data_IF_197993168354
#
_entry.id   IF_197993168354
#
_cell.length_a   1.000
_cell.length_b   1.000
_cell.length_c   1.000
_cell.angle_alpha   90.00
_cell.angle_beta   90.00
_cell.angle_gamma   90.00
#
_symmetry.space_group_name_H-M   'P 1'
#
loop_
_entity.id
_entity.type
_entity.pdbx_description
1 polymer ?
#
# COMPACT_ATOMS: atom_id res chain seq x y z
N UNK A 1 -10.85 0.72 2.23
CA UNK A 1 -9.72 -0.29 1.52
C UNK A 1 -9.87 -1.33 2.59
N UNK A 2 -9.87 -1.97 2.12
CA UNK A 2 -9.59 -3.69 3.18
C UNK A 2 -8.31 -4.24 2.68
N UNK A 3 -7.62 -4.68 3.35
CA UNK A 3 -6.19 -5.65 3.26
C UNK A 3 -6.43 -6.40 3.97
N UNK A 4 -5.99 -7.79 3.85
CA UNK A 4 -6.59 -8.69 4.08
C UNK A 4 -4.98 -9.77 3.70
N UNK A 5 -4.39 -10.17 5.07
CA UNK A 5 -2.97 -10.46 5.43
C UNK A 5 -3.29 -12.26 5.26
N UNK A 6 -3.09 -13.07 4.25
CA UNK A 6 -3.10 -14.26 4.89
C UNK A 6 -1.54 -15.25 4.48
N UNK A 7 -1.50 -15.50 5.89
CA UNK A 7 -0.15 -16.52 6.16
C UNK A 7 -0.01 -17.54 5.82
N UNK A 8 0.04 -18.25 5.04
CA UNK A 8 0.29 -19.97 4.57
C UNK A 8 1.66 -20.42 5.27
N UNK A 9 1.55 -20.94 6.56
CA UNK A 9 2.71 -21.84 6.59
C UNK A 9 2.70 -23.19 6.46
N UNK A 10 3.42 -23.38 5.20
CA UNK A 10 3.44 -24.92 4.44
C UNK A 10 4.63 -25.72 5.33
N UNK A 11 5.23 -26.94 4.87
CA UNK A 11 5.88 -27.74 5.78
C UNK A 11 7.48 -27.38 5.75
N UNK A 12 7.69 -26.46 4.82
CA UNK A 12 9.54 -26.38 4.48
C UNK A 12 9.51 -24.69 3.84
N UNK A 13 8.44 -23.99 4.14
CA UNK A 13 8.56 -22.51 3.91
C UNK A 13 7.30 -21.91 4.34
N UNK A 14 7.68 -20.59 4.27
CA UNK A 14 6.22 -19.62 4.75
C UNK A 14 5.77 -18.38 3.36
N UNK A 15 4.58 -19.26 3.19
CA UNK A 15 4.02 -18.06 1.90
C UNK A 15 2.80 -17.05 2.61
N UNK A 16 3.56 -15.64 2.48
CA UNK A 16 2.75 -14.85 2.61
C UNK A 16 2.12 -14.73 1.33
N UNK A 17 0.63 -14.35 1.54
CA UNK A 17 -0.06 -13.80 0.57
C UNK A 17 -0.99 -12.39 1.16
N UNK A 18 -0.65 -11.24 0.03
CA UNK A 18 -1.31 -10.52 1.00
C UNK A 18 -1.70 -9.25 -0.40
N UNK A 19 -3.04 -9.23 0.12
CA UNK A 19 -4.73 -9.03 -0.86
C UNK A 19 -4.74 -7.88 -0.32
N UNK A 20 -4.55 -6.87 -1.23
CA UNK A 20 -5.27 -5.33 -1.17
C UNK A 20 -6.29 -5.12 -1.64
N UNK A 21 -7.69 -4.77 -1.59
CA UNK A 21 -8.61 -4.35 -2.01
C UNK A 21 -8.72 -2.36 -2.21
N UNK A 22 -8.82 -1.98 -2.85
CA UNK A 22 -8.88 -0.55 -3.16
C UNK A 22 -10.43 0.11 -4.02
N UNK A 23 -10.38 0.98 -3.57
CA UNK A 23 -11.79 2.38 -3.92
C UNK A 23 -11.12 3.18 -5.19
N UNK A 24 -9.92 2.68 -6.16
CA UNK A 24 -9.49 3.83 -7.05
C UNK A 24 -8.30 3.93 -7.14
N UNK A 25 -8.00 4.91 -7.98
CA UNK A 25 -6.56 5.04 -8.22
C UNK A 25 -5.75 5.20 -7.05
N UNK A 26 -4.58 4.12 -6.66
CA UNK A 26 -3.80 4.69 -5.59
C UNK A 26 -2.41 3.88 -6.13
N UNK A 27 -1.50 4.17 -5.72
CA UNK A 27 -0.02 3.52 -5.70
C UNK A 27 -0.12 3.17 -4.04
N UNK A 28 0.56 1.61 -4.58
CA UNK A 28 0.87 0.82 -3.06
C UNK A 28 2.08 0.31 -2.85
N UNK A 29 2.88 0.30 -1.67
CA UNK A 29 3.88 0.42 -1.39
C UNK A 29 3.67 -0.78 -0.58
N UNK A 30 4.07 -2.29 -0.47
CA UNK A 30 4.03 -2.91 0.70
C UNK A 30 5.53 -3.00 1.02
N UNK A 31 5.90 -3.20 2.63
CA UNK A 31 7.07 -3.42 2.81
C UNK A 31 7.25 -4.36 3.96
N UNK A 32 7.58 -5.40 3.82
CA UNK A 32 7.88 -6.81 4.64
C UNK A 32 9.38 -6.69 5.68
N UNK A 33 9.62 -7.01 5.99
CA UNK A 33 11.13 -7.24 6.75
C UNK A 33 11.12 -8.77 6.44
N UNK A 34 12.11 -9.34 5.66
CA UNK A 34 12.12 -10.93 5.34
C UNK A 34 14.16 -11.16 5.48
N UNK A 35 14.36 -11.92 6.16
CA UNK A 35 15.52 -12.65 5.81
C UNK A 35 15.49 -13.23 4.77
N UNK A 36 16.31 -13.07 3.54
CA UNK A 36 16.72 -13.77 2.65
C UNK A 36 15.52 -14.42 1.83
N UNK A 37 14.97 -14.01 0.52
CA UNK A 37 13.55 -14.24 -0.20
C UNK A 37 14.18 -14.58 -1.77
N UNK A 38 14.38 -15.69 -1.98
CA UNK A 38 14.32 -16.32 -3.47
C UNK A 38 12.65 -15.96 -4.00
N UNK A 39 12.79 -15.08 -5.24
CA UNK A 39 11.32 -15.11 -5.42
C UNK A 39 10.53 -14.65 -7.13
N UNK A 40 9.69 -15.41 -7.39
CA UNK A 40 9.43 -15.98 -8.84
C UNK A 40 8.19 -15.68 -9.28
N UNK A 41 7.78 -14.09 -9.87
CA UNK A 41 7.01 -13.59 -10.27
C UNK A 41 7.36 -12.05 -10.69
N UNK A 42 6.70 -12.09 -11.84
CA UNK A 42 6.80 -10.73 -12.97
C UNK A 42 6.87 -9.09 -12.20
N UNK A 43 6.55 -8.82 -10.75
CA UNK A 43 6.08 -7.79 -10.32
C UNK A 43 7.36 -7.00 -9.87
N UNK A 44 7.49 -5.31 -9.85
CA UNK A 44 8.61 -4.77 -9.27
C UNK A 44 8.62 -5.02 -7.89
N UNK A 45 9.70 -5.45 -7.21
CA UNK A 45 10.40 -5.97 -6.07
C UNK A 45 11.50 -5.89 -5.76
N UNK A 46 11.97 -5.06 -4.47
CA UNK A 46 13.22 -4.33 -4.14
C UNK A 46 13.08 -5.36 -3.38
N UNK A 47 14.72 -6.05 -2.88
CA UNK A 47 14.98 -6.45 -1.57
C UNK A 47 16.09 -5.69 -1.48
N UNK A 48 16.12 -4.73 0.27
CA UNK A 48 17.28 -4.25 0.22
C UNK A 48 17.49 -4.81 1.86
N UNK A 49 19.11 -5.94 1.32
CA UNK A 49 19.39 -6.96 2.58
C UNK A 49 20.11 -5.76 3.43
N UNK A 50 20.27 -4.63 3.82
CA UNK A 50 21.01 -3.48 4.72
C UNK A 50 19.84 -3.53 6.03
N UNK A 51 18.58 -3.25 5.61
CA UNK A 51 17.39 -3.17 6.32
C UNK A 51 16.71 -4.45 6.50
N UNK A 52 17.30 -5.53 5.78
CA UNK A 52 16.48 -7.22 5.52
C UNK A 52 14.71 -7.00 5.43
N UNK A 53 14.44 -6.05 3.93
CA UNK A 53 13.64 -5.44 4.17
C UNK A 53 13.32 -5.49 2.53
N UNK A 54 12.03 -6.52 2.05
CA UNK A 54 11.48 -6.59 0.85
C UNK A 54 10.39 -5.26 0.97
N UNK A 55 10.42 -4.57 -0.21
CA UNK A 55 9.65 -3.95 -0.99
C UNK A 55 8.58 -4.35 -2.23
N UNK A 56 7.22 -4.24 -2.00
CA UNK A 56 6.63 -4.86 -2.91
C UNK A 56 6.16 -3.23 -3.39
N UNK A 57 6.27 -3.02 -5.03
CA UNK A 57 5.43 -1.41 -5.50
C UNK A 57 4.46 -2.22 -6.32
N UNK A 58 3.40 -1.64 -6.05
CA UNK A 58 1.91 -1.84 -7.45
C UNK A 58 1.92 -0.37 -7.65
N UNK A 59 2.09 0.24 -8.97
CA UNK A 59 2.33 1.61 -9.22
C UNK A 59 0.74 2.08 -9.44
N UNK A 60 -0.23 1.09 -10.07
CA UNK A 60 -1.68 1.73 -9.99
C UNK A 60 -2.43 0.55 -9.89
N UNK A 61 -3.37 0.49 -8.80
CA UNK A 61 -4.63 -0.21 -8.24
C UNK A 61 -5.77 1.03 -8.43
N UNK A 62 -6.95 -0.07 -9.51
CA UNK A 62 -7.96 0.60 -9.86
C UNK A 62 -8.93 -0.40 -10.20
N UNK A 63 -9.70 0.00 -10.59
CA UNK A 63 -10.99 -0.92 -10.43
C UNK A 63 -11.07 -2.60 -11.08
N UNK A 64 -10.12 -2.56 -12.48
CA UNK A 64 -9.68 -3.60 -13.15
C UNK A 64 -8.63 -4.66 -12.75
N UNK A 65 -7.93 -3.77 -11.36
CA UNK A 65 -6.99 -4.89 -11.27
C UNK A 65 -6.83 -4.11 -8.86
N UNK A 66 -8.61 -4.33 -9.11
CA UNK A 66 -8.53 -4.77 -7.26
C UNK A 66 -7.81 -5.31 -6.11
N UNK A 67 -7.24 -6.48 -6.95
CA UNK A 67 -6.40 -6.94 -5.90
C UNK A 67 -5.40 -7.58 -6.66
N UNK A 68 -4.25 -7.28 -5.76
CA UNK A 68 -2.76 -8.09 -6.10
C UNK A 68 -2.45 -8.81 -5.11
N UNK A 69 -1.50 -10.17 -5.47
CA UNK A 69 -0.98 -10.96 -4.03
C UNK A 69 0.49 -10.84 -4.95
N UNK A 70 1.66 -11.21 -3.87
CA UNK A 70 3.14 -11.41 -4.04
C UNK A 70 3.33 -13.04 -2.64
N UNK A 71 3.91 -13.98 -3.48
CA UNK A 71 3.65 -15.17 -2.99
C UNK A 71 5.84 -15.10 -3.00
N UNK A 72 6.29 -15.13 -1.55
CA UNK A 72 7.65 -15.48 -1.72
C UNK A 72 8.14 -16.98 -0.50
N UNK A 73 9.31 -17.30 -1.11
CA UNK A 73 10.07 -18.30 -0.49
C UNK A 73 11.13 -17.23 0.53
N UNK A 74 10.84 -18.00 1.66
CA UNK A 74 11.82 -17.50 3.02
C UNK A 74 12.23 -18.91 3.62
N UNK A 75 13.71 -18.77 4.21
CA UNK A 75 14.22 -20.10 5.02
C UNK A 75 13.12 -20.33 6.20
N UNK A 76 13.09 -21.15 6.77
CA UNK A 76 12.80 -21.60 8.00
C UNK A 76 12.94 -20.38 9.29
N UNK A 77 11.93 -19.68 9.51
CA UNK A 77 11.95 -18.60 10.76
C UNK A 77 10.33 -18.30 11.40
N UNK A 78 10.65 -18.00 12.39
CA UNK A 78 9.74 -17.38 13.50
C UNK A 78 8.53 -16.70 12.79
N UNK A 79 7.32 -17.02 12.34
CA UNK A 79 6.34 -16.13 11.54
C UNK A 79 6.20 -14.40 12.23
N UNK A 80 6.64 -14.67 13.35
CA UNK A 80 6.76 -13.21 14.08
C UNK A 80 7.80 -12.22 13.85
N UNK A 81 9.18 -12.74 12.98
CA UNK A 81 9.48 -12.02 12.82
C UNK A 81 9.10 -11.19 10.86
N UNK A 82 8.56 -11.62 10.63
CA UNK A 82 7.48 -10.87 9.28
C UNK A 82 6.47 -9.57 9.79
N UNK A 83 6.25 -9.30 11.11
CA UNK A 83 5.88 -8.61 11.66
C UNK A 83 6.52 -6.62 12.36
N UNK A 84 6.30 -5.89 11.88
CA UNK A 84 5.11 -4.93 11.62
C UNK A 84 5.69 -5.20 10.23
N UNK A 85 3.99 -5.34 9.24
CA UNK A 85 4.60 -5.29 7.76
C UNK A 85 3.63 -3.67 7.36
N UNK A 86 4.83 -2.57 7.01
CA UNK A 86 4.32 -1.26 6.56
C UNK A 86 3.83 -1.31 5.13
N UNK A 87 2.38 -0.79 5.18
CA UNK A 87 1.78 -0.28 4.46
C UNK A 87 1.56 1.45 3.48
N UNK A 88 2.58 1.67 2.51
CA UNK A 88 2.22 3.12 2.04
C UNK A 88 1.51 3.20 1.36
N UNK A 89 0.33 4.14 0.71
CA UNK A 89 -0.26 4.31 -0.16
C UNK A 89 -0.45 5.82 -0.27
N UNK A 90 -0.93 6.35 -1.49
CA UNK A 90 -1.57 7.69 -1.77
C UNK A 90 -2.58 7.44 -2.94
N UNK A 91 -3.24 8.72 -2.22
CA UNK A 91 -4.53 8.93 -3.37
C UNK A 91 -4.92 10.12 -4.33
N UNK A 92 -5.08 10.49 -5.05
CA UNK A 92 -6.05 11.72 -5.57
C UNK A 92 -6.99 12.16 -4.83
N UNK A 93 -8.11 11.31 -4.09
CA UNK A 93 -9.43 11.50 -4.00
C UNK A 93 -9.27 11.06 -2.20
N UNK A 94 -10.31 12.05 -1.48
CA UNK A 94 -10.11 11.76 -0.07
C UNK A 94 -10.94 10.81 0.80
N UNK A 95 -10.75 10.32 1.81
CA UNK A 95 -11.66 9.21 1.85
C UNK A 95 -13.03 8.91 1.97
N UNK A 96 -13.50 10.28 2.68
CA UNK A 96 -14.61 11.61 2.59
C UNK A 96 -15.62 12.14 1.65
N UNK A 97 -14.64 11.72 0.67
CA UNK A 97 -14.95 12.34 -0.53
C UNK A 97 -14.89 14.03 -0.61
N UNK A 98 -14.20 14.50 0.60
CA UNK A 98 -14.85 16.10 1.12
C UNK A 98 -14.43 17.06 -0.56
N UNK A 99 -14.92 18.14 -0.76
CA UNK A 99 -14.29 18.68 -1.79
C UNK A 99 -14.44 20.31 -1.68
N UNK A 100 -13.75 21.05 -1.99
CA UNK A 100 -13.41 22.64 -2.27
C UNK A 100 -14.37 23.05 -2.83
N UNK A 101 -15.46 23.34 -2.71
CA UNK A 101 -16.37 24.01 -4.02
C UNK A 101 -16.46 25.49 -4.48
N UNK A 102 -16.00 25.92 -3.53
CA UNK A 102 -15.71 27.67 -3.70
C UNK A 102 -15.00 28.20 -2.66
N UNK A 103 -14.42 30.01 -3.29
CA UNK A 103 -13.87 30.48 -2.10
C UNK A 103 -14.80 31.48 -1.83
N UNK A 104 -15.43 32.15 -0.88
CA UNK A 104 -16.53 33.24 -0.92
C UNK A 104 -16.06 34.23 -0.27
N UNK A 105 -15.95 35.74 -0.38
CA UNK A 105 -15.81 36.75 -0.22
C UNK A 105 -16.63 37.35 1.03
N UNK A 106 -15.56 38.00 1.92
CA UNK A 106 -16.50 38.46 3.36
C UNK A 106 -17.42 39.33 2.86
N UNK A 107 -16.95 40.23 1.92
CA UNK A 107 -16.95 41.72 1.28
C UNK A 107 -18.29 40.94 -0.26
N UNK A 108 -18.65 42.53 0.05
CA UNK A 108 -19.14 41.89 -1.63
C UNK A 108 -18.22 41.91 -2.61
N UNK A 109 -18.43 41.10 -3.66
CA UNK A 109 -17.41 40.65 -4.56
C UNK A 109 -17.50 39.67 -5.42
N UNK A 110 -16.61 39.27 -6.86
CA UNK A 110 -16.60 38.39 -7.17
C UNK A 110 -15.67 37.25 -6.26
N UNK A 111 -16.46 36.15 -6.51
CA UNK A 111 -15.33 34.75 -6.20
C UNK A 111 -13.93 34.71 -6.86
N UNK A 112 -12.86 34.43 -5.63
CA UNK A 112 -11.51 34.61 -6.41
C UNK A 112 -11.29 33.37 -7.16
N UNK A 113 -10.01 33.39 -8.02
CA UNK A 113 -10.00 32.00 -8.77
C UNK A 113 -9.43 31.00 -7.48
N UNK A 114 -9.23 30.10 -7.83
CA UNK A 114 -8.76 29.30 -6.68
C UNK A 114 -8.30 27.95 -7.43
N UNK A 115 -7.01 27.58 -6.94
CA UNK A 115 -6.59 25.93 -7.23
C UNK A 115 -6.61 25.31 -6.28
N UNK A 116 -7.14 23.47 -6.15
CA UNK A 116 -6.55 22.86 -5.14
C UNK A 116 -5.95 21.50 -5.55
N UNK A 117 -5.01 21.33 -4.73
CA UNK A 117 -4.66 20.09 -5.08
C UNK A 117 -4.95 18.51 -3.22
N UNK A 118 -6.33 18.18 -4.07
CA UNK A 118 -6.21 16.90 -3.38
C UNK A 118 -5.54 15.59 -3.20
N UNK A 119 -4.75 15.60 -1.71
CA UNK A 119 -4.05 14.07 -1.72
C UNK A 119 -4.39 12.88 -0.41
N UNK A 120 -4.32 12.20 -0.65
CA UNK A 120 -4.70 11.03 0.73
C UNK A 120 -3.56 10.40 0.96
N UNK A 121 -2.87 10.47 2.06
CA UNK A 121 -1.58 9.71 2.52
C UNK A 121 -1.71 8.58 3.46
N UNK A 122 -1.18 7.41 3.85
CA UNK A 122 -0.91 6.58 5.07
C UNK A 122 0.32 7.03 5.60
N UNK A 123 -0.25 7.61 6.75
CA UNK A 123 0.99 8.09 7.84
C UNK A 123 1.44 6.54 8.23
N UNK A 124 0.74 5.97 9.26
CA UNK A 124 1.29 4.72 9.68
C UNK A 124 0.19 3.58 9.73
N UNK A 125 0.47 2.48 8.65
CA UNK A 125 -0.56 1.56 8.79
C UNK A 125 0.45 0.61 8.23
N UNK A 126 0.25 -0.76 9.58
CA UNK A 126 0.65 -1.56 9.92
C UNK A 126 -0.48 -2.71 10.08
N UNK A 127 0.41 -3.92 9.81
CA UNK A 127 -0.29 -5.17 10.26
C UNK A 127 0.52 -5.50 11.27
N UNK A 128 -0.25 -5.63 12.22
CA UNK A 128 1.02 -6.55 13.24
C UNK A 128 0.24 -8.01 14.15
#
# INVERSE_FOLDING_TARGET
MSICLIVVKKRWYILLLVVAECNGDQLLIFVASLPDCYLTSPCAYRYDPRNSVLEWSIILIDQSNRSGSMEFIVPPADPSTFFPISIGFAASNTFSDLKVTGIHPLKEGNPPKYSQRVRLVAANYQIV
#
